data_IF_805299073736
#
_entry.id   IF_805299073736
#
_cell.length_a   1.000
_cell.length_b   1.000
_cell.length_c   1.000
_cell.angle_alpha   90.00
_cell.angle_beta   90.00
_cell.angle_gamma   90.00
#
_symmetry.space_group_name_H-M   'P 1'
#
loop_
_entity.id
_entity.type
_entity.pdbx_description
1 polymer ?
#
# COMPACT_ATOMS: atom_id res chain seq x y z
N UNK A 1 -4.84 -10.50 -3.58
CA UNK A 1 -2.86 -11.14 -3.54
C UNK A 1 -2.80 -12.61 -3.81
N UNK A 2 -1.70 -12.84 -4.41
CA UNK A 2 -1.53 -13.95 -5.18
C UNK A 2 -0.68 -14.60 -3.62
N UNK A 3 -0.62 -14.29 -2.41
CA UNK A 3 -0.05 -14.56 -0.94
C UNK A 3 -0.83 -13.36 -0.34
N UNK A 4 -0.58 -14.03 1.05
CA UNK A 4 -0.66 -13.20 2.31
C UNK A 4 0.72 -13.02 2.96
N UNK A 5 1.65 -11.67 3.18
CA UNK A 5 2.74 -11.97 4.09
C UNK A 5 2.59 -12.24 5.44
N UNK A 6 1.62 -11.74 5.86
CA UNK A 6 1.00 -12.22 7.41
C UNK A 6 0.66 -13.47 7.58
N UNK A 7 1.33 -14.17 8.39
CA UNK A 7 1.46 -15.87 8.83
C UNK A 7 0.42 -16.28 9.95
N UNK A 8 0.32 -15.76 11.06
CA UNK A 8 0.15 -15.87 12.31
C UNK A 8 -1.49 -15.28 12.41
N UNK A 9 -1.87 -14.24 11.20
CA UNK A 9 -3.00 -13.79 11.66
C UNK A 9 -3.75 -13.21 10.95
N UNK A 10 -5.02 -13.44 10.46
CA UNK A 10 -5.99 -12.96 9.57
C UNK A 10 -5.62 -11.47 8.94
N UNK A 11 -5.06 -10.84 7.65
CA UNK A 11 -4.57 -9.79 7.44
C UNK A 11 -5.89 -8.60 7.68
N UNK A 12 -6.92 -9.15 7.51
CA UNK A 12 -8.21 -8.06 7.55
C UNK A 12 -8.41 -7.54 8.91
N UNK A 13 -8.37 -8.63 9.43
CA UNK A 13 -8.77 -8.59 11.05
C UNK A 13 -7.30 -7.64 11.56
N UNK A 14 -6.63 -7.79 11.34
CA UNK A 14 -5.00 -7.32 11.53
C UNK A 14 -5.20 -6.06 10.99
N UNK A 15 -5.28 -5.54 10.06
CA UNK A 15 -5.41 -4.58 9.64
C UNK A 15 -6.92 -3.50 10.14
N UNK A 16 -7.77 -3.92 10.07
CA UNK A 16 -8.89 -2.90 10.85
C UNK A 16 -9.03 -3.01 12.58
N UNK A 17 -8.09 -3.69 12.66
CA UNK A 17 -7.96 -3.57 14.41
C UNK A 17 -6.94 -2.76 14.77
N UNK A 18 -5.86 -1.99 13.66
CA UNK A 18 -4.61 -1.33 13.67
C UNK A 18 -4.93 -0.39 13.15
N UNK A 19 -5.53 0.09 12.29
CA UNK A 19 -6.46 1.39 11.44
C UNK A 19 -8.14 1.27 11.53
N UNK A 20 -8.07 2.74 11.89
CA UNK A 20 -9.53 2.74 11.69
C UNK A 20 -9.49 4.06 10.33
N UNK A 21 -10.62 4.13 9.93
CA UNK A 21 -10.73 5.16 8.74
C UNK A 21 -11.49 6.17 9.05
N UNK A 22 -11.20 7.79 8.78
CA UNK A 22 -11.94 8.47 9.51
C UNK A 22 -13.43 8.59 9.76
N UNK A 23 -14.08 7.87 8.25
CA UNK A 23 -15.74 7.86 8.77
C UNK A 23 -15.94 6.39 9.07
N UNK A 24 -15.05 5.81 10.15
CA UNK A 24 -15.36 4.54 10.35
C UNK A 24 -15.94 2.99 9.26
N UNK A 25 -15.86 3.49 8.19
CA UNK A 25 -15.90 2.64 7.21
C UNK A 25 -14.75 1.72 7.40
N UNK A 26 -15.06 -0.18 6.84
CA UNK A 26 -13.82 -0.93 7.56
C UNK A 26 -12.92 -1.46 6.04
N UNK A 27 -11.79 -1.17 5.81
CA UNK A 27 -10.78 -1.49 5.03
C UNK A 27 -11.02 -3.06 4.43
N UNK A 28 -11.28 -2.60 3.27
CA UNK A 28 -11.33 -3.33 2.27
C UNK A 28 -10.16 -4.59 1.88
N UNK A 29 -10.73 -5.72 1.31
CA UNK A 29 -9.25 -6.64 0.37
C UNK A 29 -9.70 -6.22 -0.92
N UNK A 30 -8.21 -5.56 -1.31
CA UNK A 30 -7.99 -5.42 -2.59
C UNK A 30 -7.16 -6.59 -3.32
N UNK A 31 -8.12 -7.37 -3.94
CA UNK A 31 -7.37 -8.70 -4.57
C UNK A 31 -6.36 -8.35 -6.17
N UNK A 32 -5.90 -9.86 -6.30
CA UNK A 32 -5.36 -10.22 -7.35
C UNK A 32 -3.67 -9.58 -7.11
N UNK A 33 -2.26 -9.97 -7.51
CA UNK A 33 -1.34 -9.72 -7.19
C UNK A 33 -0.86 -8.26 -8.90
N UNK A 34 -0.11 -7.52 -8.15
CA UNK A 34 0.51 -6.45 -8.33
C UNK A 34 1.55 -6.65 -10.05
N UNK A 35 2.15 -7.79 -9.80
CA UNK A 35 2.34 -8.60 -11.07
C UNK A 35 4.23 -7.90 -10.64
N UNK A 36 5.13 -7.24 -10.14
CA UNK A 36 6.27 -6.75 -9.35
C UNK A 36 7.10 -7.78 -8.96
N UNK A 37 6.14 -8.34 -7.58
CA UNK A 37 7.05 -9.13 -6.73
C UNK A 37 7.71 -10.08 -6.88
N UNK A 38 8.87 -10.68 -6.48
CA UNK A 38 9.57 -11.74 -6.98
C UNK A 38 10.57 -11.87 -7.96
N UNK A 39 10.97 -10.50 -8.50
CA UNK A 39 11.32 -10.15 -9.93
C UNK A 39 10.21 -10.70 -11.09
N UNK A 40 9.34 -10.71 -11.06
CA UNK A 40 8.20 -11.67 -11.87
C UNK A 40 8.69 -10.69 -13.31
N UNK A 41 8.11 -8.95 -12.79
CA UNK A 41 8.54 -8.06 -14.01
C UNK A 41 9.31 -8.26 -14.46
N UNK A 42 10.74 -8.29 -14.18
CA UNK A 42 11.98 -8.28 -14.94
C UNK A 42 12.34 -9.89 -15.59
N UNK A 43 11.92 -11.03 -14.85
CA UNK A 43 12.00 -12.28 -15.26
C UNK A 43 11.06 -12.62 -16.23
N UNK A 44 9.66 -12.02 -16.50
CA UNK A 44 9.01 -12.65 -17.48
C UNK A 44 7.64 -11.60 -17.52
N UNK A 45 8.46 -10.77 -18.02
CA UNK A 45 7.46 -9.18 -18.63
C UNK A 45 6.47 -9.52 -19.28
N UNK A 46 5.89 -10.63 -20.36
CA UNK A 46 5.11 -11.18 -20.61
C UNK A 46 3.92 -11.82 -20.03
N UNK A 47 4.31 -12.15 -18.91
CA UNK A 47 3.34 -12.54 -17.90
C UNK A 47 2.52 -11.78 -16.89
N UNK A 48 4.14 -10.64 -16.09
CA UNK A 48 3.66 -9.50 -15.27
C UNK A 48 2.81 -8.99 -16.06
N UNK A 49 2.83 -8.73 -17.51
CA UNK A 49 1.54 -7.40 -18.50
C UNK A 49 0.28 -8.09 -17.62
N UNK A 50 0.01 -9.23 -18.34
CA UNK A 50 -1.45 -9.56 -18.01
C UNK A 50 -1.38 -9.82 -16.39
N UNK A 51 -1.09 -10.05 -15.68
CA UNK A 51 -1.13 -10.11 -14.34
C UNK A 51 -1.49 -8.27 -12.98
N UNK A 52 -0.91 -7.41 -13.86
CA UNK A 52 -0.70 -6.49 -14.23
C UNK A 52 -2.22 -5.60 -14.55
N UNK A 53 -2.55 -5.98 -15.83
CA UNK A 53 -3.59 -5.89 -16.31
C UNK A 53 -4.68 -6.27 -15.45
N UNK A 54 -5.09 -7.41 -14.81
CA UNK A 54 -6.07 -7.92 -14.17
C UNK A 54 -5.86 -7.51 -12.55
N UNK A 55 -4.73 -6.72 -12.63
CA UNK A 55 -4.91 -5.71 -10.84
C UNK A 55 -5.47 -4.38 -11.27
N UNK A 56 -5.40 -4.16 -12.68
CA UNK A 56 -5.61 -2.80 -12.79
C UNK A 56 -7.75 -2.73 -12.80
N UNK A 57 -7.80 -3.72 -13.68
CA UNK A 57 -9.33 -4.16 -13.40
C UNK A 57 -10.16 -4.00 -12.22
N UNK A 58 -9.42 -4.90 -11.33
CA UNK A 58 -9.98 -5.01 -9.70
C UNK A 58 -9.78 -3.76 -8.85
N UNK A 59 -8.39 -2.76 -9.31
CA UNK A 59 -8.37 -1.72 -8.90
C UNK A 59 -9.70 -0.47 -9.11
N UNK A 60 -10.21 -0.79 -10.27
CA UNK A 60 -10.83 0.01 -11.05
C UNK A 60 -12.27 0.05 -10.00
N UNK A 61 -12.70 -1.38 -10.10
CA UNK A 61 -13.95 -1.99 -9.54
C UNK A 61 -13.70 -1.75 -8.01
N UNK A 62 -12.61 -2.38 -7.14
CA UNK A 62 -12.51 -0.91 -5.62
C UNK A 62 -12.62 0.25 -5.77
N UNK A 63 -12.55 0.75 -6.60
CA UNK A 63 -12.31 2.59 -6.82
C UNK A 63 -13.68 3.25 -6.57
N UNK A 64 -14.53 2.05 -7.65
CA UNK A 64 -15.93 2.80 -8.52
C UNK A 64 -17.12 2.37 -7.09
N UNK A 65 -16.60 1.50 -6.61
CA UNK A 65 -17.00 0.81 -5.14
C UNK A 65 -17.28 2.14 -4.10
N UNK A 66 -16.05 1.87 -3.64
CA UNK A 66 -15.60 3.17 -2.73
C UNK A 66 -16.12 4.82 -3.48
N UNK A 67 -16.12 4.77 -4.49
CA UNK A 67 -17.27 6.62 -5.07
C UNK A 67 -18.65 5.97 -5.12
N UNK A 68 -18.71 5.39 -4.93
CA UNK A 68 -20.47 4.60 -4.80
C UNK A 68 -20.77 5.17 -3.60
N UNK A 69 -20.26 5.54 -2.77
CA UNK A 69 -20.59 6.15 -1.18
C UNK A 69 -20.33 7.61 -1.43
N UNK A 70 -20.47 8.25 -2.23
CA UNK A 70 -20.25 9.53 -2.71
C UNK A 70 -18.82 10.35 -2.14
N UNK A 71 -18.40 9.06 -1.84
CA UNK A 71 -16.49 9.65 -1.39
C UNK A 71 -15.79 10.23 -2.56
N UNK A 72 -15.34 11.43 -2.50
CA UNK A 72 -14.43 12.36 -3.58
C UNK A 72 -13.00 12.35 -3.16
N UNK A 73 -12.75 11.57 -2.18
CA UNK A 73 -11.13 12.29 -1.88
C UNK A 73 -10.01 10.77 -2.27
N UNK A 74 -8.94 10.80 -2.23
CA UNK A 74 -7.87 10.01 -2.30
C UNK A 74 -8.45 8.58 -1.59
N UNK A 75 -8.38 7.81 -2.46
CA UNK A 75 -8.29 6.02 -2.30
C UNK A 75 -6.74 5.61 -2.50
N UNK A 76 -6.52 5.19 -0.80
CA UNK A 76 -5.45 4.74 -0.39
C UNK A 76 -5.55 3.13 -0.85
N UNK A 77 -4.54 2.53 -1.52
CA UNK A 77 -4.27 0.97 -1.24
C UNK A 77 -3.07 0.92 -0.34
N UNK A 78 -3.25 -0.34 0.51
CA UNK A 78 -2.12 -0.42 1.67
C UNK A 78 -1.59 -1.61 1.52
N UNK A 79 -0.14 -1.91 1.58
CA UNK A 79 0.46 -3.18 1.47
C UNK A 79 1.41 -3.57 2.54
N UNK A 80 2.16 -4.73 2.80
CA UNK A 80 2.95 -4.92 3.98
C UNK A 80 4.00 -5.57 3.29
N UNK A 81 4.15 -5.03 1.65
CA UNK A 81 4.88 -6.30 1.01
C UNK A 81 5.83 -4.90 0.11
N UNK A 82 6.87 -4.43 0.35
CA UNK A 82 8.02 -3.46 -0.45
C UNK A 82 7.92 -3.70 -2.01
N UNK A 83 8.31 -4.67 -2.29
CA UNK A 83 7.73 -5.26 -3.88
C UNK A 83 6.48 -4.95 -3.94
N UNK A 84 5.47 -5.13 -3.43
CA UNK A 84 4.41 -4.53 -3.97
C UNK A 84 3.80 -3.15 -3.97
N UNK A 85 4.42 -2.70 -2.89
CA UNK A 85 4.45 -1.13 -3.37
C UNK A 85 5.04 -0.54 -4.27
N UNK A 86 6.02 -0.64 -4.40
CA UNK A 86 6.96 -0.33 -6.06
C UNK A 86 5.46 -0.68 -7.04
N UNK A 87 5.41 -1.21 -7.12
CA UNK A 87 4.41 -2.34 -8.19
C UNK A 87 3.14 -1.66 -8.16
N UNK A 88 2.15 -1.18 -6.78
CA UNK A 88 0.97 -0.39 -6.78
C UNK A 88 1.32 0.56 -7.20
N UNK A 89 2.11 1.66 -6.88
CA UNK A 89 2.71 2.68 -7.50
C UNK A 89 2.46 3.45 -8.66
N UNK A 90 2.63 1.90 -9.36
CA UNK A 90 2.44 2.15 -10.77
C UNK A 90 0.97 2.30 -11.02
N UNK A 91 -0.08 2.39 -10.38
CA UNK A 91 -1.28 2.15 -11.01
C UNK A 91 -2.03 3.70 -10.95
N UNK A 92 -1.09 4.59 -10.15
CA UNK A 92 -1.72 6.12 -10.07
C UNK A 92 -2.01 6.43 -11.37
N UNK A 93 -1.50 6.29 -12.36
CA UNK A 93 -1.95 6.81 -13.60
C UNK A 93 -2.97 6.38 -14.36
N UNK A 94 -3.57 5.52 -14.17
CA UNK A 94 -4.26 4.41 -14.74
C UNK A 94 -5.93 4.10 -13.91
N UNK A 95 -5.82 4.71 -12.49
CA UNK A 95 -6.92 4.78 -11.19
C UNK A 95 -6.43 6.10 -11.10
N UNK A 96 -7.99 6.94 -10.99
CA UNK A 96 -8.13 8.10 -10.61
C UNK A 96 -7.53 8.21 -8.85
N UNK A 97 -7.29 9.49 -8.82
CA UNK A 97 -6.82 9.68 -7.35
C UNK A 97 -6.25 8.14 -6.55
N UNK A 98 -5.72 6.92 -7.28
CA UNK A 98 -5.09 6.08 -6.30
C UNK A 98 -3.44 6.32 -5.90
N UNK A 99 -3.47 6.07 -4.20
CA UNK A 99 -2.31 6.23 -3.92
C UNK A 99 -2.25 4.96 -3.14
N UNK A 100 -0.74 4.35 -3.39
CA UNK A 100 -0.11 3.42 -3.17
C UNK A 100 0.58 3.36 -1.63
N UNK A 101 0.41 2.86 -0.43
CA UNK A 101 1.22 3.08 0.76
C UNK A 101 1.41 1.79 1.58
N UNK A 102 2.83 1.98 2.38
CA UNK A 102 2.64 0.87 3.65
C UNK A 102 2.35 1.34 4.46
N UNK A 103 1.42 -0.39 4.99
CA UNK A 103 0.86 -0.37 6.36
C UNK A 103 1.33 0.70 7.45
N UNK A 104 2.88 0.10 7.84
CA UNK A 104 3.23 0.97 8.96
C UNK A 104 3.72 1.91 8.80
N UNK A 105 3.34 2.94 7.21
CA UNK A 105 3.68 4.23 7.33
C UNK A 105 2.47 4.89 7.50
N UNK A 106 1.43 4.53 7.14
CA UNK A 106 0.32 5.05 7.42
C UNK A 106 -0.02 5.28 9.06
N UNK A 107 0.24 4.01 9.63
CA UNK A 107 0.24 3.89 11.16
C UNK A 107 1.11 4.92 11.75
N UNK A 108 2.70 5.32 10.82
CA UNK A 108 3.43 6.22 12.11
C UNK A 108 2.50 7.50 11.59
N UNK A 109 1.78 8.16 10.41
CA UNK A 109 1.06 9.19 10.31
C UNK A 109 -0.04 9.36 11.63
N UNK A 110 -1.10 7.94 11.77
CA UNK A 110 -1.77 8.28 12.61
C UNK A 110 -1.92 8.17 13.64
N UNK A 111 -0.64 7.35 14.73
CA UNK A 111 -0.18 7.16 15.84
C UNK A 111 0.95 8.60 16.33
N UNK A 112 1.74 8.71 15.34
CA UNK A 112 2.40 9.94 15.81
C UNK A 112 2.43 11.09 15.02
N UNK A 113 1.26 11.37 14.34
CA UNK A 113 0.59 12.69 13.47
C UNK A 113 2.22 12.65 12.54
N UNK A 114 1.76 13.99 11.30
CA UNK A 114 1.81 14.20 10.32
C UNK A 114 3.45 14.55 10.21
N UNK A 115 3.90 14.66 11.13
CA UNK A 115 5.41 15.26 10.86
C UNK A 115 6.63 14.32 12.14
N UNK A 116 5.54 12.86 12.16
CA UNK A 116 6.27 11.51 12.42
C UNK A 116 7.95 11.28 11.49
N UNK A 117 8.05 11.61 10.76
CA UNK A 117 9.12 11.47 9.52
C UNK A 117 10.28 12.18 10.07
N UNK A 118 9.67 13.37 10.15
CA UNK A 118 11.30 14.46 10.35
C UNK A 118 11.45 14.43 12.01
N UNK A 119 10.77 14.27 13.17
CA UNK A 119 10.99 14.11 14.08
C UNK A 119 11.54 12.57 14.65
N UNK A 120 11.38 11.54 13.84
CA UNK A 120 12.32 10.00 13.83
C UNK A 120 13.33 10.61 13.69
N UNK A 121 13.52 10.80 12.17
CA UNK A 121 15.42 11.18 11.90
C UNK A 121 15.82 12.33 12.59
N UNK A 122 15.36 13.24 13.03
CA UNK A 122 15.66 14.20 14.28
C UNK A 122 16.06 13.63 15.51
N UNK A 123 15.56 12.55 15.73
CA UNK A 123 15.85 11.70 17.17
C UNK A 123 16.48 10.43 16.71
N UNK A 124 16.57 9.64 15.58
CA UNK A 124 18.00 8.56 15.24
C UNK A 124 19.19 9.53 15.08
N UNK A 125 19.25 10.56 14.82
CA UNK A 125 20.32 11.10 13.90
C UNK A 125 21.13 11.99 15.45
N UNK A 126 20.46 11.98 16.44
CA UNK A 126 21.21 12.08 17.67
C UNK A 126 21.97 11.78 18.58
N UNK A 127 21.96 10.33 17.78
CA UNK A 127 23.22 8.73 18.05
C UNK A 127 24.51 8.75 16.88
N UNK A 128 24.37 9.86 15.93
CA UNK A 128 25.47 9.47 15.19
C UNK A 128 24.59 8.59 13.72
N UNK A 129 24.70 9.20 12.64
CA UNK A 129 24.37 8.23 11.73
C UNK A 129 25.87 8.15 10.86
N UNK A 130 26.00 6.76 11.51
CA UNK A 130 27.20 6.22 10.19
C UNK A 130 26.79 6.45 8.83
N UNK A 131 27.39 7.42 8.09
CA UNK A 131 27.40 7.25 6.71
C UNK A 131 28.79 6.20 5.79
N UNK A 132 27.43 4.76 5.26
CA UNK A 132 27.97 3.55 4.89
C UNK A 132 29.09 4.05 3.47
N UNK A 133 28.55 4.79 2.88
CA UNK A 133 28.49 5.43 1.22
C UNK A 133 29.18 6.84 0.94
N UNK A 134 30.13 7.94 0.24
CA UNK A 134 29.70 8.85 -0.44
C UNK A 134 30.01 8.64 -1.70
#
# INVERSE_FOLDING_TARGET
PCHSPMKLRDPLKTVNGLLATAEGQTIAKSDRCCGESGTLAIGRPDISTQVRFRKEQELRQDAAALRGDAFQGPIKVLTSCPSCLQGLQRFGDDVEQLEADYLVVELARHILGENWMPDYVGQAARGGIERVLV
#
